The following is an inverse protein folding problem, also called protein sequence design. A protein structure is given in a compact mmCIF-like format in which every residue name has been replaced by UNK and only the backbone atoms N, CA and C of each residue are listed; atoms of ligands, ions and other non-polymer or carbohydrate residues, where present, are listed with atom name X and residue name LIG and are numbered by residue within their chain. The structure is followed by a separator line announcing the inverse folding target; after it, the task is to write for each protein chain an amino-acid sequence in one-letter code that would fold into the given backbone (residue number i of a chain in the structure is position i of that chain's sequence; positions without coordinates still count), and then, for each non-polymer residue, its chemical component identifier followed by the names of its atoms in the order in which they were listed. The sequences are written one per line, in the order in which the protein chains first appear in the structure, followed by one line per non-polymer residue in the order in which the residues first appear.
data_IF_118956402422
#
_entry.id   IF_118956402422
#
_cell.length_a   1.000
_cell.length_b   1.000
_cell.length_c   1.000
_cell.angle_alpha   90.00
_cell.angle_beta   90.00
_cell.angle_gamma   90.00
#
_symmetry.space_group_name_H-M   'P 1'
#
loop_
_entity.id
_entity.type
_entity.pdbx_description
1 polymer ?
#
# COMPACT_ATOMS: atom_id res chain seq x y z
N UNK A 1 -23.88 -64.88 -16.84
CA UNK A 1 -23.49 -63.84 -17.15
C UNK A 1 -22.71 -62.55 -16.46
N UNK A 2 -21.72 -62.14 -17.31
CA UNK A 2 -20.62 -61.50 -17.13
C UNK A 2 -21.17 -59.65 -16.48
N UNK A 3 -21.01 -59.83 -15.29
CA UNK A 3 -21.42 -58.07 -15.13
C UNK A 3 -20.04 -57.04 -14.31
N UNK A 4 -19.89 -55.96 -14.44
CA UNK A 4 -18.74 -55.70 -14.64
C UNK A 4 -18.13 -54.88 -13.47
N UNK A 5 -16.89 -55.39 -13.30
CA UNK A 5 -16.28 -54.86 -12.27
C UNK A 5 -16.37 -53.07 -12.25
N UNK A 6 -16.89 -52.05 -11.41
CA UNK A 6 -16.74 -50.86 -11.02
C UNK A 6 -15.34 -50.25 -9.97
N UNK A 7 -14.22 -49.81 -10.59
CA UNK A 7 -13.14 -49.81 -10.30
C UNK A 7 -13.59 -48.07 -9.53
N UNK A 8 -13.20 -48.06 -8.24
CA UNK A 8 -13.27 -46.18 -7.66
C UNK A 8 -12.53 -45.27 -8.36
N UNK A 9 -13.01 -44.37 -8.18
CA UNK A 9 -12.54 -43.14 -8.45
C UNK A 9 -12.46 -42.19 -6.77
N UNK A 10 -11.43 -41.93 -6.33
CA UNK A 10 -10.75 -41.37 -5.29
C UNK A 10 -10.99 -39.47 -5.60
N UNK A 11 -12.06 -39.12 -5.11
CA UNK A 11 -11.79 -37.46 -5.86
C UNK A 11 -11.24 -36.51 -4.73
N UNK A 12 -9.63 -36.63 -5.31
CA UNK A 12 -8.84 -35.55 -4.77
C UNK A 12 -8.66 -34.63 -5.39
N UNK A 13 -9.92 -33.73 -4.68
CA UNK A 13 -9.72 -32.22 -4.78
C UNK A 13 -8.09 -31.52 -4.43
N UNK A 14 -7.25 -31.73 -5.89
CA UNK A 14 -6.01 -31.31 -5.85
C UNK A 14 -6.21 -29.61 -5.30
N UNK A 15 -5.89 -28.86 -4.33
CA UNK A 15 -5.61 -27.53 -4.01
C UNK A 15 -4.56 -27.49 -4.12
N UNK A 16 -4.14 -26.88 -4.90
CA UNK A 16 -2.56 -26.30 -5.01
C UNK A 16 -2.58 -25.81 -6.43
N UNK A 17 -2.26 -24.41 -6.41
CA UNK A 17 -2.21 -23.34 -7.22
C UNK A 17 -2.79 -22.38 -7.11
N UNK A 18 -2.40 -21.71 -6.22
CA UNK A 18 -2.63 -20.01 -6.75
C UNK A 18 -2.45 -18.85 -5.54
N UNK A 19 -1.39 -19.07 -5.03
CA UNK A 19 -0.95 -18.57 -3.55
C UNK A 19 0.03 -17.91 -3.57
N UNK A 20 0.92 -17.98 -4.87
CA UNK A 20 2.27 -16.67 -5.54
C UNK A 20 1.65 -14.82 -5.77
N UNK A 21 0.28 -14.78 -5.45
CA UNK A 21 -0.06 -13.62 -5.69
C UNK A 21 -0.43 -12.73 -4.75
N UNK A 22 -0.25 -13.03 -3.31
CA UNK A 22 -0.69 -12.36 -2.62
C UNK A 22 -0.38 -11.36 -1.84
N UNK A 23 1.19 -11.80 -1.78
CA UNK A 23 2.42 -10.70 -1.39
C UNK A 23 2.60 -9.38 -2.06
N UNK A 24 3.93 -8.85 -1.71
CA UNK A 24 5.01 -7.71 -2.01
C UNK A 24 4.38 -7.92 -3.67
N UNK A 25 5.28 -7.26 -4.60
CA UNK A 25 5.60 -7.81 -5.72
C UNK A 25 6.96 -7.68 -6.10
N UNK A 26 7.51 -7.27 -5.05
CA UNK A 26 9.20 -7.15 -4.77
C UNK A 26 9.25 -7.68 -3.42
N UNK A 27 10.69 -8.11 -3.21
CA UNK A 27 11.76 -8.32 -2.19
C UNK A 27 12.14 -7.17 -1.60
N UNK A 28 11.53 -7.34 0.02
CA UNK A 28 12.15 -6.12 0.41
C UNK A 28 13.31 -6.11 1.06
N UNK A 29 14.41 -5.56 1.09
CA UNK A 29 15.81 -4.86 1.80
C UNK A 29 15.66 -5.53 2.92
N UNK A 30 16.76 -6.45 3.43
CA UNK A 30 17.01 -7.32 4.60
C UNK A 30 16.93 -5.97 5.58
N UNK A 31 16.92 -5.97 6.90
CA UNK A 31 17.13 -5.40 7.93
C UNK A 31 17.65 -5.29 9.07
N UNK A 32 19.15 -5.50 9.37
CA UNK A 32 20.56 -5.91 10.56
C UNK A 32 19.36 -5.34 11.44
N UNK A 33 19.62 -5.37 12.83
CA UNK A 33 19.78 -4.73 13.96
C UNK A 33 20.51 -3.06 14.34
N UNK A 34 21.43 -2.61 13.37
CA UNK A 34 21.92 -1.74 13.68
C UNK A 34 21.12 -0.47 12.50
N UNK A 35 20.54 -1.01 11.31
CA UNK A 35 19.33 0.09 10.78
C UNK A 35 18.05 -0.02 11.52
N UNK A 36 17.65 -1.53 12.38
CA UNK A 36 16.74 -1.21 13.12
C UNK A 36 16.75 -0.32 14.65
N UNK A 37 17.90 -0.11 15.04
CA UNK A 37 18.55 0.70 15.86
C UNK A 37 18.18 1.95 15.63
N UNK A 38 18.53 2.29 14.63
CA UNK A 38 18.81 3.97 14.17
C UNK A 38 17.20 4.35 13.48
N UNK A 39 17.35 3.29 13.03
CA UNK A 39 15.31 3.50 12.53
C UNK A 39 14.63 4.43 13.55
N UNK A 40 14.64 3.28 15.06
CA UNK A 40 13.72 3.38 16.16
C UNK A 40 14.30 4.63 17.14
N UNK A 41 15.64 5.04 16.91
CA UNK A 41 15.78 6.59 17.09
C UNK A 41 15.36 7.49 16.48
N UNK A 42 15.06 7.46 14.79
CA UNK A 42 15.15 8.26 13.66
C UNK A 42 13.20 8.45 14.46
N UNK A 43 12.65 7.15 14.87
CA UNK A 43 10.74 7.22 14.38
C UNK A 43 10.70 8.39 15.84
N UNK A 44 11.49 7.48 16.93
CA UNK A 44 11.41 8.70 18.35
C UNK A 44 11.20 9.92 17.92
N UNK A 45 12.60 10.57 17.81
CA UNK A 45 12.90 12.13 17.11
C UNK A 45 12.09 12.80 16.50
N UNK A 46 11.39 11.95 15.30
CA UNK A 46 10.28 12.66 14.89
C UNK A 46 8.81 12.82 15.80
N UNK A 47 8.71 11.53 16.26
CA UNK A 47 7.45 11.97 17.29
C UNK A 47 7.78 12.66 18.30
N UNK A 48 8.79 13.23 18.89
CA UNK A 48 9.04 14.25 19.77
C UNK A 48 9.31 15.67 18.93
N UNK A 49 8.97 15.88 17.92
CA UNK A 49 9.37 17.03 16.98
C UNK A 49 8.26 18.09 17.32
N UNK A 50 9.14 19.29 17.94
CA UNK A 50 7.76 20.26 18.08
C UNK A 50 6.36 20.51 17.02
N UNK A 51 5.48 21.08 17.34
CA UNK A 51 4.63 21.51 16.28
C UNK A 51 5.34 22.54 15.46
N UNK A 52 4.68 22.70 14.13
CA UNK A 52 5.28 23.37 13.14
C UNK A 52 4.79 24.69 12.43
N UNK A 53 5.43 25.67 12.18
CA UNK A 53 4.74 26.74 11.18
C UNK A 53 4.17 26.85 10.17
N UNK A 54 2.59 26.07 9.69
CA UNK A 54 1.89 26.23 8.51
C UNK A 54 2.57 27.11 7.11
N UNK A 55 2.80 26.42 6.61
CA UNK A 55 3.33 27.01 5.35
C UNK A 55 1.59 27.49 5.12
N UNK A 56 2.04 28.91 3.52
CA UNK A 56 0.78 29.38 3.41
C UNK A 56 0.40 28.20 1.70
N UNK A 57 -0.87 28.20 1.25
CA UNK A 57 -1.61 27.83 0.46
C UNK A 57 -0.58 28.07 -0.78
N UNK A 58 -0.15 28.96 -0.85
CA UNK A 58 0.87 29.61 -2.35
C UNK A 58 1.92 28.95 -2.60
N UNK A 59 2.70 28.93 -1.49
CA UNK A 59 4.18 28.48 -0.91
C UNK A 59 4.08 26.85 -1.01
N UNK A 60 2.76 26.31 -0.35
CA UNK A 60 2.90 24.48 -0.66
C UNK A 60 2.80 24.16 -1.80
N UNK A 61 1.67 24.68 -2.46
CA UNK A 61 1.34 24.55 -4.03
C UNK A 61 2.80 24.49 -5.42
N UNK A 62 3.73 25.66 -4.70
CA UNK A 62 4.99 26.51 -5.38
C UNK A 62 5.82 25.07 -5.09
N UNK A 63 5.84 24.78 -3.66
CA UNK A 63 6.79 23.48 -3.18
C UNK A 63 6.25 22.08 -4.25
N UNK A 64 4.91 21.66 -4.08
CA UNK A 64 4.81 20.64 -4.99
C UNK A 64 5.47 20.79 -6.29
N UNK A 65 4.13 21.72 -6.97
CA UNK A 65 4.54 21.99 -8.57
C UNK A 65 6.20 21.39 -8.89
N UNK A 66 7.51 22.16 -7.85
CA UNK A 66 8.54 22.10 -8.14
C UNK A 66 9.24 20.74 -7.98
N UNK A 67 8.88 20.33 -7.25
CA UNK A 67 9.44 18.94 -6.74
C UNK A 67 8.14 17.61 -7.85
N UNK A 68 7.15 17.82 -8.20
CA UNK A 68 6.84 17.11 -9.18
C UNK A 68 7.33 16.84 -10.38
N UNK A 69 7.95 18.13 -11.26
CA UNK A 69 8.37 18.24 -12.29
C UNK A 69 9.77 17.55 -12.21
N UNK A 70 10.17 17.15 -11.40
CA UNK A 70 11.28 16.02 -11.47
C UNK A 70 11.16 14.86 -11.09
N UNK A 71 9.82 14.31 -9.79
CA UNK A 71 9.77 12.97 -9.21
C UNK A 71 9.08 12.39 -10.24
N UNK A 72 8.07 13.16 -11.10
CA UNK A 72 6.80 12.35 -12.05
C UNK A 72 7.66 12.05 -12.98
N UNK A 73 8.55 12.25 -14.29
CA UNK A 73 8.97 11.66 -14.82
C UNK A 73 10.13 10.13 -14.91
N UNK A 74 10.75 10.92 -13.33
CA UNK A 74 11.65 9.49 -12.64
C UNK A 74 10.78 8.54 -12.16
N UNK A 75 9.39 8.47 -11.50
CA UNK A 75 8.40 7.41 -10.85
C UNK A 75 7.70 6.62 -12.55
N UNK A 76 7.58 7.83 -13.51
CA UNK A 76 6.23 6.97 -14.43
C UNK A 76 7.26 6.10 -15.43
N UNK A 77 9.11 6.44 -15.21
CA UNK A 77 9.88 5.79 -16.23
C UNK A 77 10.18 4.33 -15.18
N UNK A 78 9.72 4.36 -13.80
CA UNK A 78 10.27 3.24 -13.24
C UNK A 78 8.58 2.03 -13.59
N UNK A 79 7.51 2.70 -13.04
CA UNK A 79 6.28 2.30 -13.43
C UNK A 79 6.21 1.61 -15.07
N UNK A 80 6.79 2.49 -15.98
CA UNK A 80 6.68 1.61 -17.05
C UNK A 80 7.82 0.69 -17.39
N UNK A 81 8.92 0.83 -16.96
CA UNK A 81 9.66 -0.55 -16.81
C UNK A 81 9.43 -1.81 -16.04
N UNK A 82 8.51 -1.79 -14.56
CA UNK A 82 7.87 -2.85 -14.17
C UNK A 82 7.15 -2.99 -14.50
N UNK A 83 6.30 -2.54 -15.58
CA UNK A 83 4.76 -2.82 -15.57
C UNK A 83 4.19 -3.32 -16.96
N UNK A 84 4.98 -2.82 -17.67
CA UNK A 84 5.02 -2.62 -19.63
C UNK A 84 4.44 -3.81 -19.66
N UNK A 85 4.72 -5.50 -19.16
CA UNK A 85 4.72 -6.36 -19.93
C UNK A 85 2.73 -6.88 -19.08
N UNK A 86 2.20 -5.58 -17.79
CA UNK A 86 0.84 -6.20 -17.73
C UNK A 86 0.20 -5.07 -18.32
N UNK A 87 0.54 -4.23 -19.22
CA UNK A 87 -0.36 -3.05 -19.94
C UNK A 87 -0.62 -2.30 -18.87
N UNK A 88 -0.44 -1.89 -17.89
CA UNK A 88 -0.98 -1.05 -16.91
C UNK A 88 -0.73 0.71 -17.62
N UNK A 89 -1.59 1.74 -17.53
CA UNK A 89 -1.05 2.94 -18.32
C UNK A 89 -0.18 3.38 -16.70
N UNK A 90 1.02 3.89 -16.97
CA UNK A 90 1.81 4.44 -16.25
C UNK A 90 1.26 6.36 -15.90
N UNK A 91 0.88 6.80 -16.91
CA UNK A 91 0.65 8.26 -17.22
C UNK A 91 -0.18 8.77 -15.71
N UNK A 92 0.14 9.18 -14.69
CA UNK A 92 -0.18 9.61 -13.52
C UNK A 92 -1.07 10.98 -13.78
N UNK A 93 -2.07 11.23 -13.42
CA UNK A 93 -2.45 12.38 -13.57
C UNK A 93 -2.42 12.91 -11.93
N UNK A 94 -1.60 13.55 -11.70
CA UNK A 94 -0.71 14.03 -10.66
C UNK A 94 -1.10 15.51 -10.60
N UNK A 95 -1.87 15.90 -8.89
CA UNK A 95 -2.55 17.33 -8.79
C UNK A 95 -2.78 17.41 -7.66
N UNK A 96 -3.59 18.36 -7.26
CA UNK A 96 -4.38 18.67 -5.81
C UNK A 96 -5.42 18.51 -5.49
N UNK A 97 -5.59 18.09 -4.49
CA UNK A 97 -7.45 17.81 -3.84
C UNK A 97 -7.80 19.06 -3.60
N UNK A 98 -8.59 20.05 -3.80
CA UNK A 98 -8.87 21.25 -3.27
C UNK A 98 -10.05 21.12 -2.76
N UNK A 99 -10.89 19.55 -2.63
CA UNK A 99 -12.12 19.76 -1.60
C UNK A 99 -12.09 19.31 -0.64
N UNK A 100 -10.61 18.09 -0.35
CA UNK A 100 -10.69 17.82 0.95
C UNK A 100 -10.42 18.62 2.04
N UNK A 101 -10.29 18.78 3.17
CA UNK A 101 -9.99 19.40 4.14
C UNK A 101 -8.92 18.29 4.93
N UNK A 102 -8.43 17.43 5.21
CA UNK A 102 -7.71 16.88 5.67
C UNK A 102 -6.73 16.85 5.05
N UNK A 103 -5.50 16.34 6.07
CA UNK A 103 -4.27 16.63 5.84
C UNK A 103 -4.25 14.97 5.09
N UNK A 104 -3.75 15.01 3.74
CA UNK A 104 -3.34 13.88 3.34
C UNK A 104 -3.03 13.81 1.59
N UNK A 105 -2.67 12.64 1.27
CA UNK A 105 -2.10 12.28 -0.15
C UNK A 105 -2.50 11.13 -0.33
N UNK A 106 -2.71 10.89 -1.39
CA UNK A 106 -3.54 9.10 -1.99
C UNK A 106 -3.27 8.87 -2.93
N UNK A 107 -2.85 7.86 -3.70
CA UNK A 107 -2.93 7.13 -4.87
C UNK A 107 -4.75 6.43 -4.86
N UNK A 108 -5.45 6.48 -6.41
CA UNK A 108 -6.46 6.58 -6.76
C UNK A 108 -6.52 5.96 -8.19
N UNK A 109 -7.61 5.20 -8.80
CA UNK A 109 -7.88 5.18 -10.32
C UNK A 109 -8.87 5.72 -10.36
N UNK A 110 -9.11 6.60 -11.59
CA UNK A 110 -10.23 7.59 -12.25
C UNK A 110 -11.31 6.76 -13.11
N UNK A 111 -12.50 6.76 -13.16
CA UNK A 111 -13.18 5.82 -13.74
C UNK A 111 -13.45 4.31 -13.38
N UNK A 112 -14.50 3.69 -13.78
CA UNK A 112 -14.50 2.23 -13.83
C UNK A 112 -13.41 1.28 -14.17
N UNK A 113 -13.09 0.16 -13.39
CA UNK A 113 -12.43 -0.93 -14.08
C UNK A 113 -10.42 0.07 -13.97
N UNK A 114 -10.28 0.36 -12.56
CA UNK A 114 -9.01 0.77 -12.34
C UNK A 114 -8.46 1.32 -14.06
N UNK A 115 -9.60 2.35 -13.92
CA UNK A 115 -8.97 3.71 -15.51
C UNK A 115 -7.60 4.28 -15.28
N UNK A 116 -7.45 5.37 -15.62
CA UNK A 116 -6.42 6.23 -15.43
C UNK A 116 -5.89 6.22 -14.03
N UNK A 117 -4.26 6.34 -13.92
CA UNK A 117 -3.94 6.42 -12.51
C UNK A 117 -4.28 7.94 -11.31
N UNK A 118 -3.88 8.33 -10.70
CA UNK A 118 -4.54 9.60 -9.83
C UNK A 118 -3.81 9.54 -8.59
N UNK A 119 -2.75 10.35 -8.88
CA UNK A 119 -2.25 10.95 -6.71
C UNK A 119 -2.57 12.16 -6.69
N UNK A 120 -3.28 12.60 -5.63
CA UNK A 120 -3.98 13.88 -5.06
C UNK A 120 -3.06 13.97 -3.95
N UNK A 121 -2.41 15.35 -4.19
CA UNK A 121 -2.51 15.84 -2.66
C UNK A 121 -3.18 17.08 -2.30
N UNK A 122 -3.92 16.91 -0.64
CA UNK A 122 -4.91 17.75 -0.54
C UNK A 122 -3.65 19.08 0.04
N UNK A 123 -4.45 20.26 -0.25
CA UNK A 123 -3.82 21.95 0.20
C UNK A 123 -3.10 21.80 1.68
N UNK A 124 -4.24 21.18 2.31
CA UNK A 124 -3.59 21.26 4.15
C UNK A 124 -2.58 20.33 4.00
N UNK A 125 -2.19 19.40 3.42
CA UNK A 125 -0.86 18.35 3.47
C UNK A 125 0.16 19.48 3.10
N UNK A 126 0.30 20.23 2.10
CA UNK A 126 1.12 20.99 1.51
C UNK A 126 1.39 21.66 2.05
N UNK A 127 0.71 22.04 3.13
CA UNK A 127 0.86 23.25 4.19
C UNK A 127 1.77 22.78 5.66
N UNK A 128 1.71 21.55 5.30
CA UNK A 128 2.29 20.67 6.74
C UNK A 128 3.60 20.36 6.80
N UNK A 129 3.83 19.99 5.39
CA UNK A 129 5.31 19.31 5.13
C UNK A 129 6.08 20.89 4.90
N UNK A 130 7.54 20.49 5.27
CA UNK A 130 8.56 21.69 5.93
C UNK A 130 9.66 21.84 4.37
N UNK A 131 9.79 20.35 3.79
CA UNK A 131 10.75 20.42 2.72
C UNK A 131 10.43 19.68 1.49
N UNK A 132 10.96 19.88 0.03
CA UNK A 132 11.22 19.19 -0.91
C UNK A 132 11.47 17.70 -0.75
N UNK A 133 12.40 17.02 0.27
CA UNK A 133 12.60 16.00 0.31
C UNK A 133 11.38 15.37 0.65
N UNK A 134 10.18 15.91 1.93
CA UNK A 134 9.27 14.98 2.20
C UNK A 134 8.39 15.22 1.11
N UNK A 135 7.58 15.79 0.06
CA UNK A 135 7.09 15.99 -0.78
C UNK A 135 7.27 15.26 -1.54
N UNK A 136 8.65 14.79 -1.76
CA UNK A 136 9.47 13.88 -3.01
C UNK A 136 8.84 12.39 -2.43
N UNK A 137 9.37 12.32 -1.62
CA UNK A 137 9.08 10.85 -0.64
C UNK A 137 7.75 10.20 -0.94
N UNK A 138 6.68 11.51 -0.41
CA UNK A 138 5.40 10.91 -0.34
C UNK A 138 4.68 10.81 -1.57
N UNK A 139 5.02 11.63 -2.54
CA UNK A 139 4.82 11.30 -4.01
C UNK A 139 5.49 10.06 -4.31
N UNK A 140 6.89 10.01 -4.42
CA UNK A 140 7.54 8.68 -4.26
C UNK A 140 7.00 7.41 -3.71
N UNK A 141 6.41 7.22 -2.76
CA UNK A 141 5.53 6.78 -2.09
C UNK A 141 3.95 5.90 -2.34
N UNK A 142 3.48 7.41 -2.82
CA UNK A 142 2.00 6.90 -4.05
C UNK A 142 2.50 6.24 -5.10
N UNK A 143 2.93 6.59 -5.44
CA UNK A 143 3.47 5.71 -6.93
C UNK A 143 4.45 4.53 -6.68
N UNK A 144 4.61 4.12 -5.29
CA UNK A 144 5.29 3.04 -5.13
C UNK A 144 3.68 2.33 -4.66
N UNK A 145 2.75 2.80 -4.69
CA UNK A 145 1.51 2.09 -4.50
C UNK A 145 0.88 1.58 -5.75
N UNK A 146 1.05 2.48 -7.05
CA UNK A 146 0.68 2.22 -8.18
C UNK A 146 1.69 0.86 -8.61
N UNK A 147 2.90 1.42 -8.22
CA UNK A 147 4.17 0.26 -9.29
C UNK A 147 4.09 -1.27 -8.58
N UNK A 148 3.39 -1.29 -7.13
CA UNK A 148 3.20 -2.44 -6.42
C UNK A 148 1.42 -3.04 -6.62
N UNK A 149 0.86 -2.41 -7.46
CA UNK A 149 -1.03 -2.60 -7.62
C UNK A 149 -1.45 -3.06 -6.60
N UNK A 150 -1.30 -1.88 -5.84
CA UNK A 150 -1.66 -2.23 -4.39
C UNK A 150 -2.77 -2.26 -4.20
N UNK A 151 -3.42 -1.15 -4.57
CA UNK A 151 -5.46 -1.79 -4.96
C UNK A 151 -5.89 -2.39 -5.61
N UNK A 152 -5.15 -2.94 -6.47
CA UNK A 152 -6.03 -4.32 -7.25
C UNK A 152 -5.31 -5.68 -6.54
N UNK A 153 -4.45 -5.43 -5.87
CA UNK A 153 -4.25 -7.12 -4.76
C UNK A 153 -5.42 -6.86 -3.91
N UNK A 154 -5.25 -5.56 -2.95
CA UNK A 154 -6.61 -5.29 -2.14
C UNK A 154 -7.77 -5.64 -2.37
N UNK A 155 -7.93 -5.27 -3.29
CA UNK A 155 -9.40 -5.29 -4.01
C UNK A 155 -9.55 -7.53 -4.13
N UNK A 156 -8.58 -7.86 -5.18
CA UNK A 156 -8.46 -9.80 -4.86
C UNK A 156 -8.42 -10.09 -3.63
N UNK A 157 -7.87 -9.55 -2.67
CA UNK A 157 -7.66 -10.38 -1.45
C UNK A 157 -9.38 -10.03 -0.12
N UNK A 158 -9.78 -8.74 -0.44
CA UNK A 158 -11.24 -8.40 -0.02
C UNK A 158 -12.09 -9.62 -1.01
N UNK A 159 -12.34 -9.91 -2.18
CA UNK A 159 -12.88 -11.08 -2.75
C UNK A 159 -12.90 -12.69 -2.34
N UNK A 160 -11.31 -12.54 -2.46
CA UNK A 160 -10.73 -14.11 -1.74
C UNK A 160 -11.38 -14.71 -0.57
N UNK A 161 -11.20 -13.16 0.37
CA UNK A 161 -11.41 -13.13 1.97
C UNK A 161 -12.85 -13.29 1.97
N UNK A 162 -13.31 -12.89 0.98
CA UNK A 162 -15.49 -12.81 1.25
C UNK A 162 -15.81 -14.43 1.04
N UNK A 163 -14.91 -15.22 -0.30
CA UNK A 163 -15.24 -16.04 -0.79
C UNK A 163 -14.59 -17.32 0.30
N UNK A 164 -14.12 -17.15 0.71
CA UNK A 164 -13.70 -18.30 1.78
C UNK A 164 -14.11 -18.57 3.24
N UNK A 165 -14.80 -16.79 3.75
CA UNK A 165 -15.50 -16.83 4.86
C UNK A 165 -16.79 -17.05 4.40
N UNK A 166 -17.29 -16.77 3.47
CA UNK A 166 -19.02 -17.47 2.98
C UNK A 166 -18.91 -18.84 2.94
N UNK A 167 -17.60 -19.38 1.72
CA UNK A 167 -17.80 -21.17 1.87
C UNK A 167 -17.59 -21.93 3.17
N UNK A 168 -17.09 -21.40 4.01
CA UNK A 168 -17.00 -22.14 5.32
C UNK A 168 -18.25 -22.14 5.95
N UNK A 169 -19.14 -20.67 6.11
CA UNK A 169 -20.33 -20.42 6.21
C UNK A 169 -21.20 -21.04 5.92
N UNK A 170 -21.63 -21.44 4.19
CA UNK A 170 -22.66 -22.27 3.69
C UNK A 170 -22.15 -23.44 3.86
N UNK A 171 -21.26 -24.18 4.04
CA UNK A 171 -20.74 -25.62 4.67
C UNK A 171 -21.27 -25.55 5.66
N UNK A 172 -21.28 -25.05 6.74
CA UNK A 172 -21.59 -24.72 8.17
C UNK A 172 -23.33 -25.03 8.18
N UNK A 173 -23.73 -23.81 7.79
CA UNK A 173 -25.53 -24.21 6.86
C UNK A 173 -25.65 -25.00 6.28
N UNK A 174 -25.11 -26.12 5.52
CA UNK A 174 -25.85 -27.27 4.89
C UNK A 174 -25.69 -28.49 6.16
N UNK A 175 -24.71 -28.28 6.79
CA UNK A 175 -24.36 -29.44 7.68
C UNK A 175 -25.47 -29.50 9.03
N UNK A 176 -25.66 -27.92 9.78
CA UNK A 176 -26.63 -27.50 10.51
C UNK A 176 -27.86 -28.37 9.61
N UNK A 177 -28.81 -27.70 8.69
CA UNK A 177 -29.69 -28.34 7.91
C UNK A 177 -29.70 -29.75 8.19
N UNK A 178 -28.52 -30.51 7.24
CA UNK A 178 -28.91 -31.70 7.26
C UNK A 178 -29.08 -32.64 8.51
N UNK A 179 -28.75 -32.04 9.45
CA UNK A 179 -28.93 -32.58 11.22
C UNK A 179 -30.56 -31.89 11.75
N UNK A 180 -31.01 -31.27 11.09
CA UNK A 180 -32.42 -31.09 11.42
C UNK A 180 -32.02 -29.39 12.45
N UNK A 181 -30.84 -29.14 12.33
CA UNK A 181 -30.85 -28.01 12.99
C UNK A 181 -30.73 -26.39 12.44
N UNK A 182 -31.65 -25.38 13.56
CA UNK A 182 -31.34 -24.19 12.98
C UNK A 182 -30.11 -23.78 12.37
N UNK A 183 -30.32 -22.62 11.42
CA UNK A 183 -29.45 -21.89 10.94
C UNK A 183 -29.86 -20.55 11.02
N UNK A 184 -28.86 -19.03 10.62
CA UNK A 184 -29.13 -18.15 10.35
C UNK A 184 -29.05 -17.90 7.97
N UNK A 185 -30.34 -17.80 7.54
CA UNK A 185 -29.96 -17.78 6.78
C UNK A 185 -29.38 -16.33 5.92
N UNK A 186 -29.37 -15.28 6.49
CA UNK A 186 -28.31 -14.14 6.35
C UNK A 186 -26.66 -14.40 6.74
N UNK A 187 -26.12 -15.56 7.70
CA UNK A 187 -24.96 -15.83 7.71
C UNK A 187 -23.89 -15.66 7.35
N UNK A 188 -24.26 -16.34 5.28
CA UNK A 188 -23.16 -16.55 4.21
C UNK A 188 -23.03 -15.17 4.04
N UNK A 189 -23.75 -14.35 3.77
CA UNK A 189 -23.73 -12.91 3.28
C UNK A 189 -22.76 -11.81 4.48
N UNK A 190 -23.33 -12.15 5.47
CA UNK A 190 -22.43 -11.35 6.65
C UNK A 190 -21.17 -11.75 6.70
N UNK A 191 -20.79 -13.02 7.18
CA UNK A 191 -19.46 -13.51 6.74
C UNK A 191 -18.46 -13.51 5.29
N UNK A 192 -19.15 -13.30 4.09
CA UNK A 192 -18.74 -12.67 3.10
C UNK A 192 -17.99 -10.91 3.81
N UNK A 193 -18.82 -10.71 4.19
CA UNK A 193 -18.54 -8.90 4.12
C UNK A 193 -17.65 -8.91 4.95
N UNK A 194 -17.52 -9.58 6.16
CA UNK A 194 -16.13 -9.68 7.31
C UNK A 194 -14.91 -10.58 6.52
N UNK A 195 -14.85 -11.19 5.46
CA UNK A 195 -14.22 -11.54 4.68
C UNK A 195 -13.66 -11.09 3.69
N UNK A 196 -14.68 -10.10 3.24
CA UNK A 196 -13.46 -8.93 2.74
C UNK A 196 -12.96 -8.11 3.14
N UNK A 197 -13.72 -7.91 4.28
CA UNK A 197 -12.90 -6.38 5.46
C UNK A 197 -11.71 -6.98 5.99
N UNK A 198 -11.36 -8.63 6.36
CA UNK A 198 -10.21 -9.26 6.88
C UNK A 198 -9.16 -9.15 5.66
N UNK A 199 -9.56 -9.50 4.64
CA UNK A 199 -8.99 -9.98 3.52
C UNK A 199 -8.84 -8.51 2.84
N UNK A 200 -9.26 -7.45 2.56
CA UNK A 200 -8.58 -5.87 2.53
C UNK A 200 -7.90 -5.79 3.05
N UNK A 201 -7.19 -5.84 4.33
CA UNK A 201 -6.16 -5.80 5.45
C UNK A 201 -4.82 -6.67 6.02
N UNK A 202 -5.19 -7.71 4.96
CA UNK A 202 -4.40 -8.79 5.66
C UNK A 202 -2.56 -8.69 5.19
N UNK A 203 -2.23 -7.71 3.71
CA UNK A 203 -1.10 -7.26 3.57
C UNK A 203 -0.93 -5.90 3.85
N UNK A 204 -1.50 -4.75 4.29
CA UNK A 204 -1.69 -3.51 4.44
C UNK A 204 -0.69 -2.77 4.56
N UNK A 205 0.01 -3.64 5.89
CA UNK A 205 1.21 -3.17 6.67
C UNK A 205 2.83 -3.76 5.30
N UNK A 206 2.55 -4.55 4.75
CA UNK A 206 3.46 -5.17 3.63
C UNK A 206 3.74 -4.22 2.71
N UNK A 207 2.36 -3.72 1.73
CA UNK A 207 2.38 -2.61 1.14
C UNK A 207 2.88 -1.13 1.47
N UNK A 208 2.52 -1.22 2.76
CA UNK A 208 3.53 0.05 3.16
C UNK A 208 4.71 0.00 3.39
N UNK A 209 5.71 -1.27 3.39
CA UNK A 209 6.99 -1.05 3.16
C UNK A 209 7.23 -0.93 2.05
N UNK A 210 6.65 -1.76 1.04
CA UNK A 210 6.86 -1.47 -0.51
C UNK A 210 6.99 -0.43 -1.59
N UNK A 211 5.48 0.32 -0.89
CA UNK A 211 6.02 1.77 -1.40
C UNK A 211 6.84 2.48 -0.45
N UNK A 212 7.26 2.15 0.46
CA UNK A 212 8.66 3.35 1.23
C UNK A 212 10.02 2.75 0.31
N UNK A 213 10.13 1.19 0.07
CA UNK A 213 11.08 1.05 -0.79
C UNK A 213 11.01 1.53 -2.35
N UNK A 214 9.97 1.46 -3.23
CA UNK A 214 9.94 2.20 -3.97
C UNK A 214 9.61 3.91 -4.11
N UNK A 215 9.47 4.29 -3.12
CA UNK A 215 9.29 5.95 -2.82
C UNK A 215 11.07 5.81 -2.28
N UNK A 216 11.81 5.60 -1.68
CA UNK A 216 13.37 6.00 -1.43
C UNK A 216 14.14 5.69 -2.81
N UNK A 217 13.33 4.39 -3.80
CA UNK A 217 14.14 4.51 -4.76
C UNK A 217 14.00 5.95 -6.25
N UNK A 218 12.77 6.03 -6.13
CA UNK A 218 11.97 7.14 -6.68
C UNK A 218 12.56 9.17 -6.28
N UNK A 219 12.69 8.84 -4.97
CA UNK A 219 13.04 9.72 -4.36
C UNK A 219 15.00 10.06 -4.51
N UNK A 220 15.53 9.07 -4.45
CA UNK A 220 16.73 9.21 -4.91
C UNK A 220 17.22 9.33 -5.91
N UNK A 221 16.19 8.80 -6.99
CA UNK A 221 16.86 9.26 -8.53
C UNK A 221 16.03 10.61 -9.34
N UNK A 222 15.39 10.89 -8.15
CA UNK A 222 14.78 12.49 -8.63
C UNK A 222 15.66 13.17 -7.59
N UNK A 223 17.29 13.14 -6.68
CA UNK A 223 18.07 13.72 -6.47
C UNK A 223 17.01 14.58 -4.85
N UNK A 224 16.52 13.81 -4.29
CA UNK A 224 16.19 14.11 -3.36
C UNK A 224 16.45 12.99 -2.43
N UNK A 225 16.69 13.83 -0.42
CA UNK A 225 16.88 12.87 0.70
C UNK A 225 15.77 12.07 1.04
N UNK A 226 15.59 10.50 1.16
CA UNK A 226 14.28 9.66 1.09
C UNK A 226 14.48 9.89 2.50
N UNK A 227 15.48 9.87 3.44
CA UNK A 227 15.89 9.61 4.46
C UNK A 227 15.05 10.80 5.03
N UNK A 228 15.26 12.09 4.71
CA UNK A 228 15.06 13.41 5.44
C UNK A 228 13.18 13.39 4.95
N UNK A 229 12.92 13.03 4.00
CA UNK A 229 11.29 13.10 3.07
C UNK A 229 10.24 12.07 4.44
N UNK A 230 10.86 11.27 4.61
CA UNK A 230 9.81 9.64 5.64
C UNK A 230 9.91 9.91 7.33
N UNK A 231 11.30 10.53 7.78
CA UNK A 231 10.57 11.54 8.80
C UNK A 231 9.11 12.09 9.23
N UNK A 232 8.63 12.49 7.91
CA UNK A 232 7.51 12.86 7.89
C UNK A 232 6.69 11.84 8.41
N UNK A 233 6.27 10.74 8.08
CA UNK A 233 6.05 9.68 8.05
C UNK A 233 5.41 8.98 9.57
N UNK A 234 6.93 9.47 10.61
CA UNK A 234 7.12 8.98 11.71
C UNK A 234 6.48 10.41 12.61
N UNK A 235 6.04 11.24 12.72
CA UNK A 235 5.34 11.99 13.29
C UNK A 235 4.12 11.89 13.99
N UNK A 236 3.82 12.28 15.10
CA UNK A 236 2.75 12.00 16.11
C UNK A 236 1.43 13.06 15.45
N UNK A 237 0.73 12.12 14.90
CA UNK A 237 -0.03 13.25 14.25
C UNK A 237 -2.09 12.26 14.04
N UNK A 238 -2.57 13.56 14.46
CA UNK A 238 -3.95 12.45 14.86
C UNK A 238 -4.81 11.86 13.18
N UNK A 239 -5.10 10.43 13.48
CA UNK A 239 -5.68 9.54 12.18
C UNK A 239 -6.54 9.97 11.61
N UNK A 240 -6.84 11.17 12.47
CA UNK A 240 -8.64 11.19 11.81
C UNK A 240 -8.70 13.07 11.94
N UNK A 241 -9.11 13.65 11.04
CA UNK A 241 -9.18 14.96 10.86
C UNK A 241 -10.79 15.17 11.71
N UNK A 242 -10.74 16.69 12.52
CA UNK A 242 -11.96 17.28 13.53
C UNK A 242 -13.66 16.61 12.78
N UNK A 243 -13.50 16.47 11.39
CA UNK A 243 -14.76 16.32 10.55
C UNK A 243 -15.09 14.41 10.77
N UNK A 244 -13.69 13.59 10.75
CA UNK A 244 -14.07 12.33 11.16
C UNK A 244 -13.24 11.90 9.52
N UNK A 245 -12.83 12.76 8.72
CA UNK A 245 -12.18 11.92 7.77
C UNK A 245 -10.87 11.35 8.32
N UNK A 246 -10.41 10.48 7.49
CA UNK A 246 -9.18 9.96 7.44
C UNK A 246 -8.12 10.87 6.77
N UNK A 247 -7.21 11.11 7.78
CA UNK A 247 -5.85 11.90 7.53
C UNK A 247 -4.91 10.87 7.02
N UNK A 248 -3.18 11.43 6.24
CA UNK A 248 -2.19 11.08 5.97
C UNK A 248 -2.22 9.56 6.80
N UNK A 249 -2.25 10.30 8.36
CA UNK A 249 -1.56 8.86 8.94
C UNK A 249 -2.64 8.01 9.50
N UNK A 250 -3.80 8.34 9.19
CA UNK A 250 -5.24 6.86 9.29
C UNK A 250 -5.21 5.79 7.70
N UNK A 251 -4.57 6.65 6.77
CA UNK A 251 -4.27 5.79 5.68
C UNK A 251 -2.91 5.47 5.82
N UNK A 252 -1.93 5.76 6.09
CA UNK A 252 -0.64 5.40 6.40
C UNK A 252 0.03 5.22 7.88
N UNK A 253 -0.44 4.52 8.54
CA UNK A 253 -0.19 4.59 9.77
C UNK A 253 1.46 4.36 9.93
N UNK A 254 2.08 5.19 11.26
CA UNK A 254 3.57 4.99 11.31
C UNK A 254 3.50 4.03 12.00
N UNK A 255 5.02 3.83 11.47
CA UNK A 255 5.60 2.38 11.93
C UNK A 255 7.28 2.66 11.81
N UNK A 256 7.70 2.21 12.90
CA UNK A 256 9.54 2.75 13.10
C UNK A 256 9.83 1.32 11.61
N UNK A 257 9.41 0.70 11.60
CA UNK A 257 9.83 -0.84 10.70
C UNK A 257 10.18 0.83 9.05
N UNK A 258 9.03 1.26 8.94
CA UNK A 258 8.90 1.66 7.91
C UNK A 258 10.54 2.32 7.38
N UNK A 259 10.59 3.34 8.42
CA UNK A 259 11.87 4.29 8.49
C UNK A 259 13.47 3.18 8.35
N UNK A 260 13.24 1.12 8.37
CA UNK A 260 14.28 0.70 8.92
C UNK A 260 14.49 0.26 7.21
N UNK A 261 12.71 0.05 6.42
CA UNK A 261 12.96 -0.52 4.82
C UNK A 261 13.70 1.18 4.41
N UNK A 262 13.27 2.26 4.43
CA UNK A 262 13.89 3.23 4.09
C UNK A 262 15.80 3.37 3.88
N UNK A 263 16.03 2.91 4.92
CA UNK A 263 17.62 3.37 5.44
C UNK A 263 18.53 1.83 4.72
N UNK A 264 17.47 0.84 4.91
CA UNK A 264 18.13 -0.32 4.34
C UNK A 264 17.83 -0.39 2.74
N UNK A 265 16.76 0.41 2.10
CA UNK A 265 16.37 0.90 0.70
C UNK A 265 18.16 1.19 0.20
N UNK A 266 18.26 2.95 0.85
CA UNK A 266 19.45 3.68 0.65
C UNK A 266 20.36 2.93 0.76
N UNK A 267 20.85 1.90 1.41
CA UNK A 267 22.04 1.40 1.64
C UNK A 267 22.43 0.46 0.61
N UNK A 268 21.32 -0.54 -0.31
CA UNK A 268 20.97 -1.39 -1.16
C UNK A 268 21.46 -0.39 -2.33
N UNK A 269 20.99 0.66 -2.74
CA UNK A 269 21.19 1.46 -3.78
C UNK A 269 22.54 2.22 -3.66
N UNK A 270 23.31 2.52 -2.53
CA UNK A 270 24.30 3.08 -2.61
C UNK A 270 25.65 2.24 -2.89
N UNK A 271 25.46 1.08 -2.32
CA UNK A 271 26.27 -0.56 -2.55
C UNK A 271 25.97 -0.71 -4.29
N UNK A 272 25.14 -0.56 -4.81
CA UNK A 272 24.93 -0.38 -6.26
C UNK A 272 24.66 -2.01 -6.57
N UNK A 273 24.76 -2.25 -7.85
CA UNK A 273 24.10 -3.71 -8.05
C UNK A 273 25.74 -4.77 -6.94
N UNK A 274 24.91 -5.70 -5.96
CA UNK A 274 25.89 -6.59 -6.08
C UNK A 274 26.61 -7.35 -6.70
N UNK A 275 27.66 -7.57 -6.85
CA UNK A 275 28.24 -8.37 -8.50
C UNK A 275 27.45 -10.01 -7.89
N UNK A 276 26.72 -10.01 -9.63
CA UNK A 276 25.81 -11.13 -9.64
C UNK A 276 27.45 -12.50 -10.02
N UNK A 277 27.84 -12.47 -9.14
CA UNK A 277 28.58 -14.00 -9.26
C UNK A 277 27.87 -15.25 -9.36
#
# INVERSE_FOLDING_TARGET
MKMLRGVGIPLTVGMAGLLSGCGTSYDLPGVDDAVNARANAMFAQAKAAPPRAAATPAAGAARFQRVASRVQPVAERLCNAELAEKGADCRVQLGLDMQRTDRNAYFTYAGPGNGNPVIRFTVPMLQDVESDDEVAFIMGHEYGHLIGQHIVKQQQQAVAGALILGAITAYGNAQAASAGQSYDPNAVSRNMEIGAAVGSKAYSQTYELESDMLGTRIAMAAGYDPVKGAQFFARDEAARSRNGQLSFWGTHPADSRRLAVVLATVDQVKAGPADRE
#
